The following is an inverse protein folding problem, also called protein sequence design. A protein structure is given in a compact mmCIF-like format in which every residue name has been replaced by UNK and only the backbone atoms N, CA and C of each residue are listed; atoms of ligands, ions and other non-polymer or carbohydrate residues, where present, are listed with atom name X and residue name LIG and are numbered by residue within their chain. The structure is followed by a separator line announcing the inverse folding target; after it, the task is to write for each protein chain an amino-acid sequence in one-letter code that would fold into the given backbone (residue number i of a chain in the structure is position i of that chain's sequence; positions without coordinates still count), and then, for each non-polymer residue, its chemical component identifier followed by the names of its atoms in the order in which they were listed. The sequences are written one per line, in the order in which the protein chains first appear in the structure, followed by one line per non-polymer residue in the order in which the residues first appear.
data_IF_351410621641
#
_entry.id   IF_351410621641
#
_cell.length_a   1.000
_cell.length_b   1.000
_cell.length_c   1.000
_cell.angle_alpha   90.00
_cell.angle_beta   90.00
_cell.angle_gamma   90.00
#
_symmetry.space_group_name_H-M   'P 1'
#
loop_
_entity.id
_entity.type
_entity.pdbx_description
1 polymer ?
#
# COMPACT_ATOMS: atom_id res chain seq x y z
N UNK A 1 -3.48 -39.83 21.91
CA UNK A 1 -4.27 -39.38 21.54
C UNK A 1 -4.53 -39.03 23.32
N UNK A 2 -4.78 -37.89 23.31
CA UNK A 2 -5.75 -37.10 24.71
C UNK A 2 -7.07 -36.64 24.64
N UNK A 3 -7.73 -37.77 25.28
CA UNK A 3 -8.69 -37.43 25.29
C UNK A 3 -9.21 -36.37 26.52
N UNK A 4 -9.71 -34.88 25.90
CA UNK A 4 -10.16 -34.07 27.15
C UNK A 4 -11.44 -34.01 27.57
N UNK A 5 -12.23 -34.21 29.14
CA UNK A 5 -12.71 -34.61 29.55
C UNK A 5 -13.55 -33.05 30.05
N UNK A 6 -14.43 -32.55 29.51
CA UNK A 6 -15.12 -31.77 29.76
C UNK A 6 -15.74 -31.26 31.03
N UNK A 7 -14.78 -30.28 32.38
CA UNK A 7 -15.62 -29.72 33.11
C UNK A 7 -16.91 -29.34 33.31
N UNK A 8 -17.94 -29.79 33.62
CA UNK A 8 -19.41 -28.67 33.26
C UNK A 8 -18.75 -27.56 34.22
N UNK A 9 -18.62 -26.32 33.68
CA UNK A 9 -18.69 -25.01 34.33
C UNK A 9 -19.86 -24.42 34.40
N UNK A 10 -19.63 -23.68 35.68
CA UNK A 10 -20.99 -23.20 36.24
C UNK A 10 -21.09 -22.27 35.47
N UNK A 11 -22.99 -21.76 34.91
CA UNK A 11 -23.05 -20.68 34.84
C UNK A 11 -23.03 -19.03 35.56
N UNK A 12 -21.74 -18.87 34.89
CA UNK A 12 -21.00 -17.99 35.44
C UNK A 12 -22.34 -16.72 34.68
N UNK A 13 -22.91 -15.53 34.95
CA UNK A 13 -23.21 -14.50 34.10
C UNK A 13 -22.11 -14.05 33.40
N UNK A 14 -21.69 -14.29 31.96
CA UNK A 14 -20.78 -13.98 30.92
C UNK A 14 -21.28 -12.37 30.74
N UNK A 15 -20.96 -11.61 31.60
CA UNK A 15 -21.39 -9.97 30.58
C UNK A 15 -20.55 -10.31 29.24
N UNK A 16 -21.46 -9.63 28.02
CA UNK A 16 -21.19 -10.06 27.07
C UNK A 16 -19.72 -9.27 26.86
N UNK A 17 -18.34 -10.10 26.28
CA UNK A 17 -17.34 -9.90 26.11
C UNK A 17 -17.30 -8.79 24.85
N UNK A 18 -17.33 -7.33 25.30
CA UNK A 18 -17.29 -6.18 23.92
C UNK A 18 -15.39 -6.61 23.81
N UNK A 19 -15.17 -6.00 22.89
CA UNK A 19 -13.92 -5.61 22.80
C UNK A 19 -13.30 -4.49 21.68
N UNK A 20 -12.20 -3.84 21.75
CA UNK A 20 -12.24 -2.48 20.75
C UNK A 20 -11.18 -3.29 19.65
N UNK A 21 -11.25 -2.89 18.60
CA UNK A 21 -10.18 -2.64 17.45
C UNK A 21 -9.84 -1.68 16.97
N UNK A 22 -8.76 -1.47 16.37
CA UNK A 22 -8.20 -0.05 16.02
C UNK A 22 -7.38 -0.23 14.72
N UNK A 23 -7.60 0.71 13.98
CA UNK A 23 -7.41 0.30 12.15
C UNK A 23 -6.89 1.54 11.98
N UNK A 24 -5.84 2.17 11.32
CA UNK A 24 -5.32 3.69 10.46
C UNK A 24 -5.21 3.45 9.28
N UNK A 25 -4.98 4.38 8.40
CA UNK A 25 -4.63 5.16 7.28
C UNK A 25 -4.37 6.35 6.90
N UNK A 26 -3.38 6.39 5.72
CA UNK A 26 -2.59 7.76 5.75
C UNK A 26 -3.10 8.33 4.46
N UNK A 27 -3.01 9.61 4.35
CA UNK A 27 -3.10 10.11 3.00
C UNK A 27 -2.06 10.19 2.01
N UNK A 28 -2.26 10.65 0.87
CA UNK A 28 -1.28 10.10 -0.30
C UNK A 28 -0.34 11.08 -0.06
N UNK A 29 0.43 12.13 1.11
CA UNK A 29 1.24 12.63 1.39
C UNK A 29 2.10 12.37 2.00
N UNK A 30 1.67 11.56 2.99
CA UNK A 30 3.06 10.37 3.93
C UNK A 30 3.60 9.94 3.15
N UNK A 31 5.26 9.62 3.93
CA UNK A 31 6.10 9.28 3.23
C UNK A 31 6.07 7.92 2.25
N UNK A 32 5.32 6.78 3.00
CA UNK A 32 4.71 5.69 2.69
C UNK A 32 4.16 5.90 1.11
N UNK A 33 2.94 5.91 1.25
CA UNK A 33 2.36 6.86 0.16
C UNK A 33 3.21 7.44 -0.57
N UNK A 34 3.88 8.46 -0.58
CA UNK A 34 4.65 9.01 -1.63
C UNK A 34 5.42 7.91 -2.43
N UNK A 35 6.29 6.79 -1.55
CA UNK A 35 7.08 6.02 -2.26
C UNK A 35 6.42 5.21 -2.81
N UNK A 36 5.13 4.56 -2.51
CA UNK A 36 4.44 3.32 -3.27
C UNK A 36 4.01 3.87 -4.37
N UNK A 37 3.81 5.39 -4.67
CA UNK A 37 3.03 6.14 -6.08
C UNK A 37 4.26 6.17 -6.79
N UNK A 38 5.80 6.33 -6.06
CA UNK A 38 6.32 6.48 -7.04
C UNK A 38 7.17 5.47 -7.42
N UNK A 39 7.08 4.43 -7.17
CA UNK A 39 7.44 2.82 -7.03
C UNK A 39 6.12 2.46 -8.30
N UNK A 40 5.12 2.91 -8.40
CA UNK A 40 3.98 2.28 -9.19
C UNK A 40 3.97 3.38 -10.62
N UNK A 41 4.52 4.13 -10.48
CA UNK A 41 3.92 5.21 -11.70
C UNK A 41 5.56 4.93 -12.55
N UNK A 42 6.70 4.86 -11.49
CA UNK A 42 7.64 4.15 -12.49
C UNK A 42 7.35 2.92 -13.08
N UNK A 43 6.97 1.91 -12.76
CA UNK A 43 5.86 0.81 -13.22
C UNK A 43 5.18 0.52 -14.11
N UNK A 44 4.16 1.77 -14.12
CA UNK A 44 3.22 1.76 -14.68
C UNK A 44 3.79 2.83 -16.27
N UNK A 45 4.84 3.48 -16.13
CA UNK A 45 5.16 3.97 -17.55
C UNK A 45 6.39 3.11 -18.21
N UNK A 46 6.96 1.98 -17.56
CA UNK A 46 7.73 0.74 -18.41
C UNK A 46 6.60 0.10 -18.89
N UNK A 47 5.63 -0.47 -18.19
CA UNK A 47 4.41 -1.42 -18.66
C UNK A 47 3.91 -0.85 -19.88
N UNK A 48 3.55 0.75 -19.91
CA UNK A 48 3.03 1.17 -21.32
C UNK A 48 3.58 1.52 -21.99
N UNK A 49 5.09 0.96 -22.88
CA UNK A 49 6.07 1.03 -23.40
C UNK A 49 6.32 -0.46 -23.25
N UNK A 50 6.82 -1.31 -22.49
CA UNK A 50 7.22 -2.64 -23.03
C UNK A 50 6.58 -3.60 -21.47
N UNK A 51 5.63 -4.27 -22.20
CA UNK A 51 4.48 -5.03 -21.33
C UNK A 51 5.36 -5.80 -20.75
N UNK A 52 6.44 -6.76 -21.01
CA UNK A 52 7.19 -7.66 -20.92
C UNK A 52 8.17 -7.19 -19.72
N UNK A 53 8.20 -6.08 -19.59
CA UNK A 53 9.59 -5.17 -18.44
C UNK A 53 9.42 -6.02 -17.42
N UNK A 54 10.77 -5.93 -16.67
CA UNK A 54 10.84 -7.03 -15.07
C UNK A 54 11.53 -5.59 -14.58
N UNK A 55 10.36 -5.18 -13.44
CA UNK A 55 10.84 -3.80 -12.69
C UNK A 55 10.05 -3.77 -10.94
N UNK A 56 11.34 -4.87 -10.65
CA UNK A 56 11.39 -4.59 -9.18
C UNK A 56 11.78 -3.08 -8.45
N UNK A 57 10.82 -2.34 -8.38
CA UNK A 57 11.18 -1.12 -7.93
C UNK A 57 10.78 -0.35 -6.86
N UNK A 58 11.83 -0.07 -5.74
CA UNK A 58 11.62 0.68 -4.40
C UNK A 58 11.91 1.88 -4.67
N UNK A 59 11.39 2.23 -3.53
CA UNK A 59 11.20 4.04 -3.44
C UNK A 59 11.75 4.29 -2.03
N UNK A 60 12.35 4.99 -1.45
CA UNK A 60 12.16 5.92 0.41
C UNK A 60 12.48 7.10 -0.25
N UNK A 61 11.68 7.76 1.18
CA UNK A 61 11.69 9.09 1.00
C UNK A 61 11.89 9.76 2.51
N UNK A 62 12.65 10.73 2.60
CA UNK A 62 13.04 11.32 3.79
C UNK A 62 12.66 13.37 3.59
N UNK A 63 12.87 14.07 4.27
CA UNK A 63 12.76 15.52 4.05
C UNK A 63 13.49 15.97 2.86
N UNK A 64 13.24 16.32 2.38
CA UNK A 64 13.86 16.87 0.79
C UNK A 64 14.68 15.73 -0.38
N UNK A 65 14.68 14.73 0.16
CA UNK A 65 15.44 13.78 -0.64
C UNK A 65 14.32 12.24 -0.46
N UNK A 66 14.32 11.97 -2.34
CA UNK A 66 14.02 10.68 -2.89
C UNK A 66 14.83 9.83 -3.06
N UNK A 67 15.05 8.42 -2.71
CA UNK A 67 16.04 7.60 -3.87
C UNK A 67 14.91 6.56 -4.06
N UNK A 68 14.94 6.30 -5.53
CA UNK A 68 14.81 5.34 -6.10
C UNK A 68 15.64 4.27 -6.42
N UNK A 69 15.27 2.97 -6.14
CA UNK A 69 16.57 1.77 -6.07
C UNK A 69 15.86 0.35 -6.78
N UNK A 70 16.41 -0.68 -7.34
CA UNK A 70 15.92 -1.62 -7.36
C UNK A 70 16.47 -2.41 -8.82
N UNK A 71 15.68 -3.35 -9.02
CA UNK A 71 16.22 -3.83 -10.28
C UNK A 71 15.12 -3.81 -11.62
N UNK A 72 15.68 -3.42 -12.25
CA UNK A 72 14.68 -2.93 -14.20
C UNK A 72 15.68 -3.90 -15.00
N UNK A 73 14.89 -4.69 -15.67
CA UNK A 73 15.35 -5.15 -16.82
C UNK A 73 13.89 -4.73 -17.89
N UNK A 74 14.21 -3.98 -18.62
CA UNK A 74 13.18 -3.23 -19.97
C UNK A 74 14.18 -3.03 -21.24
N UNK A 75 13.27 -2.98 -22.28
CA UNK A 75 13.70 -2.53 -23.79
C UNK A 75 13.66 -1.26 -23.92
N UNK A 76 13.17 -0.54 -22.74
CA UNK A 76 12.22 1.39 -23.01
C UNK A 76 13.11 1.85 -21.89
N UNK A 77 13.19 3.36 -22.05
CA UNK A 77 13.73 4.41 -21.15
C UNK A 77 12.47 5.27 -21.02
N UNK A 78 12.90 5.51 -19.09
CA UNK A 78 12.36 6.27 -18.64
C UNK A 78 12.57 7.22 -17.68
N UNK A 79 12.37 8.38 -17.63
CA UNK A 79 13.08 9.33 -17.00
C UNK A 79 12.37 9.20 -15.25
N UNK A 80 12.97 8.60 -14.84
CA UNK A 80 12.30 8.15 -13.30
C UNK A 80 12.89 9.38 -12.40
N UNK A 81 13.49 9.99 -12.49
CA UNK A 81 13.75 11.49 -12.12
C UNK A 81 12.21 12.45 -11.90
N UNK A 82 12.34 12.51 -13.65
CA UNK A 82 10.95 13.16 -13.67
C UNK A 82 10.01 12.99 -13.65
N UNK A 83 9.21 11.30 -13.31
CA UNK A 83 8.29 10.54 -12.96
C UNK A 83 7.60 10.84 -11.45
N UNK A 84 9.25 10.89 -10.69
CA UNK A 84 9.03 10.69 -9.12
C UNK A 84 8.46 12.49 -8.91
N UNK A 85 9.43 13.21 -9.24
CA UNK A 85 8.65 14.98 -9.06
C UNK A 85 7.02 15.62 -9.63
N UNK A 86 6.86 14.40 -10.90
CA UNK A 86 5.65 14.63 -11.05
C UNK A 86 4.55 13.93 -9.78
N UNK A 87 4.76 12.39 -9.42
CA UNK A 87 4.59 12.22 -8.65
C UNK A 87 4.07 13.02 -7.07
N UNK A 88 5.03 13.57 -6.55
CA UNK A 88 5.17 14.73 -5.65
C UNK A 88 4.73 15.72 -5.87
N UNK A 89 4.24 16.38 -7.00
CA UNK A 89 3.48 17.62 -7.68
C UNK A 89 2.19 17.53 -7.58
N UNK A 90 1.33 16.44 -7.83
CA UNK A 90 0.30 15.79 -8.46
C UNK A 90 -0.67 15.41 -6.45
N UNK A 91 0.84 15.09 -5.50
CA UNK A 91 0.11 15.05 -4.20
C UNK A 91 0.14 16.05 -3.27
N UNK A 92 0.70 17.24 -4.15
CA UNK A 92 1.13 18.87 -3.60
C UNK A 92 1.86 18.94 -2.82
N UNK A 93 2.90 18.41 -3.29
CA UNK A 93 4.46 19.36 -2.69
C UNK A 93 4.72 20.67 -3.32
N UNK A 94 4.46 21.34 -3.29
CA UNK A 94 4.80 22.34 -4.72
C UNK A 94 5.52 23.58 -3.70
N UNK A 95 5.86 23.43 -2.74
CA UNK A 95 6.33 24.65 -1.87
C UNK A 95 7.14 24.36 -0.89
N UNK A 96 8.39 25.23 -1.05
CA UNK A 96 9.92 24.61 -0.53
C UNK A 96 9.14 24.54 1.26
N UNK A 97 8.09 25.39 1.41
CA UNK A 97 7.81 26.00 2.95
C UNK A 97 6.86 24.64 3.82
N UNK A 98 6.93 23.85 2.67
CA UNK A 98 6.32 22.35 3.71
C UNK A 98 7.85 21.47 4.03
N UNK A 99 9.03 22.02 3.40
CA UNK A 99 10.16 20.55 3.95
C UNK A 99 10.45 19.84 2.74
N UNK A 100 9.04 19.84 1.94
CA UNK A 100 9.37 18.83 0.37
C UNK A 100 8.83 19.69 -0.86
N UNK A 101 9.63 19.51 -2.06
CA UNK A 101 8.97 20.22 -2.82
C UNK A 101 9.52 19.39 -4.51
N UNK A 102 8.18 19.64 -5.42
CA UNK A 102 8.76 18.73 -5.76
C UNK A 102 9.96 19.52 -7.13
N UNK A 103 10.16 20.75 -7.33
CA UNK A 103 11.31 21.24 -8.29
C UNK A 103 12.67 21.51 -7.60
N UNK A 104 12.52 21.28 -6.29
CA UNK A 104 13.68 21.47 -5.26
C UNK A 104 14.53 20.74 -4.71
N UNK A 105 13.29 19.16 -4.44
CA UNK A 105 13.82 17.84 -3.85
C UNK A 105 14.89 17.14 -4.39
N UNK A 106 16.07 16.29 -3.96
CA UNK A 106 16.82 15.68 -4.55
C UNK A 106 16.12 14.37 -4.85
N UNK A 107 16.58 14.22 -6.03
CA UNK A 107 16.18 12.54 -6.73
C UNK A 107 17.26 11.97 -6.57
N UNK A 108 17.62 11.04 -6.31
CA UNK A 108 18.55 9.80 -6.18
C UNK A 108 18.18 8.57 -6.81
N UNK A 109 19.13 8.07 -8.06
CA UNK A 109 18.42 7.01 -8.80
C UNK A 109 19.76 5.15 -8.68
N UNK A 110 19.29 4.43 -8.07
CA UNK A 110 20.19 2.88 -7.86
C UNK A 110 19.55 2.29 -8.54
N UNK A 111 19.38 2.05 -10.06
CA UNK A 111 19.12 1.06 -10.74
C UNK A 111 19.77 0.23 -11.62
N UNK A 112 19.95 -1.08 -11.24
CA UNK A 112 20.70 -2.31 -11.65
C UNK A 112 19.85 -2.74 -12.61
N UNK A 113 20.44 -4.00 -13.54
CA UNK A 113 19.97 -4.93 -14.48
C UNK A 113 19.09 -6.02 -13.42
N UNK A 114 18.11 -6.87 -13.30
CA UNK A 114 18.09 -7.99 -13.16
C UNK A 114 18.54 -9.01 -13.06
N UNK A 115 19.36 -9.97 -11.85
CA UNK A 115 20.55 -10.83 -12.01
C UNK A 115 20.30 -12.39 -13.13
N UNK A 116 20.76 -12.26 -13.54
CA UNK A 116 20.38 -13.38 -15.09
C UNK A 116 20.57 -14.79 -14.00
N UNK A 117 20.97 -15.38 -12.83
CA UNK A 117 20.30 -15.96 -12.49
C UNK A 117 18.61 -16.02 -11.55
N UNK A 118 18.30 -15.21 -11.36
CA UNK A 118 17.19 -14.89 -11.18
C UNK A 118 15.83 -14.73 -12.36
N UNK A 119 16.66 -14.78 -13.05
CA UNK A 119 16.18 -14.51 -14.95
C UNK A 119 15.65 -15.91 -15.15
N UNK A 120 16.80 -16.88 -15.01
CA UNK A 120 16.47 -18.23 -15.43
C UNK A 120 15.40 -18.73 -14.10
N UNK A 121 14.85 -18.38 -13.50
CA UNK A 121 13.97 -18.63 -12.44
C UNK A 121 12.35 -17.96 -12.96
N UNK A 122 12.44 -17.06 -13.02
CA UNK A 122 11.52 -15.99 -13.38
C UNK A 122 10.74 -15.89 -15.33
N UNK A 123 11.77 -15.74 -16.10
CA UNK A 123 11.56 -15.48 -17.53
C UNK A 123 10.56 -16.60 -18.05
N UNK A 124 10.90 -18.06 -17.69
CA UNK A 124 9.77 -18.93 -18.29
C UNK A 124 8.96 -19.47 -16.82
N UNK A 125 7.75 -20.04 -16.80
CA UNK A 125 7.11 -20.86 -16.08
C UNK A 125 7.71 -22.44 -15.83
N UNK A 126 7.13 -23.11 -15.20
CA UNK A 126 7.54 -24.42 -15.07
C UNK A 126 6.95 -24.97 -16.38
N UNK A 127 5.32 -24.65 -16.41
CA UNK A 127 4.66 -25.21 -17.42
C UNK A 127 5.27 -25.29 -19.01
N UNK A 128 5.66 -24.06 -18.86
CA UNK A 128 6.10 -23.97 -20.18
C UNK A 128 7.88 -24.53 -20.41
N UNK A 129 8.20 -24.49 -19.86
CA UNK A 129 9.99 -25.17 -19.53
C UNK A 129 9.42 -26.83 -19.97
N UNK A 130 8.05 -27.15 -19.27
CA UNK A 130 7.69 -28.82 -19.79
C UNK A 130 6.86 -28.76 -20.93
N UNK A 131 6.95 -27.92 -21.67
CA UNK A 131 5.99 -28.28 -22.93
C UNK A 131 4.49 -27.83 -22.85
N UNK A 132 4.03 -27.44 -22.04
CA UNK A 132 2.56 -27.02 -22.20
C UNK A 132 2.42 -25.45 -22.19
N UNK A 133 1.20 -25.29 -22.17
CA UNK A 133 0.47 -24.10 -23.30
C UNK A 133 0.78 -22.82 -22.82
N UNK A 134 0.75 -21.42 -23.52
CA UNK A 134 1.57 -20.82 -23.83
C UNK A 134 0.74 -19.73 -23.00
N UNK A 135 -0.56 -19.77 -22.42
CA UNK A 135 -1.15 -18.93 -21.68
C UNK A 135 -1.07 -18.47 -20.12
N UNK A 136 0.40 -19.63 -19.76
CA UNK A 136 0.87 -19.66 -18.30
C UNK A 136 2.73 -19.45 -18.81
N UNK A 137 2.92 -18.73 -20.12
CA UNK A 137 4.12 -18.55 -19.80
C UNK A 137 4.74 -17.63 -19.05
N UNK A 138 4.76 -16.75 -18.58
CA UNK A 138 5.20 -16.25 -17.60
C UNK A 138 5.48 -17.04 -16.18
N UNK A 139 6.68 -16.54 -15.89
CA UNK A 139 6.94 -16.97 -14.47
C UNK A 139 6.24 -16.11 -13.28
N UNK A 140 6.73 -16.58 -11.88
CA UNK A 140 6.06 -15.69 -10.85
C UNK A 140 6.74 -14.65 -10.57
N UNK A 141 8.06 -14.13 -11.37
CA UNK A 141 8.27 -13.09 -10.99
C UNK A 141 9.54 -13.48 -9.80
N UNK A 142 9.12 -13.78 -8.15
CA UNK A 142 10.07 -13.86 -7.31
C UNK A 142 9.06 -15.26 -6.33
N UNK A 143 9.96 -15.66 -5.62
CA UNK A 143 9.10 -16.88 -4.59
C UNK A 143 8.30 -16.28 -3.67
N UNK A 144 7.28 -16.60 -2.89
CA UNK A 144 7.00 -16.09 -2.12
C UNK A 144 5.48 -16.40 -1.70
N UNK A 145 4.86 -15.68 -0.34
CA UNK A 145 3.57 -16.62 0.27
C UNK A 145 2.46 -15.40 0.21
N UNK A 146 1.26 -16.18 -0.18
CA UNK A 146 0.14 -14.34 -0.36
C UNK A 146 -1.06 -15.13 1.01
N UNK A 147 -1.18 -13.94 1.48
CA UNK A 147 -2.02 -14.24 2.97
C UNK A 147 -3.18 -13.15 2.44
N UNK A 148 -4.40 -13.34 2.30
CA UNK A 148 -5.57 -12.86 2.12
C UNK A 148 -6.58 -12.99 3.13
N UNK A 149 -7.35 -11.81 3.40
CA UNK A 149 -8.43 -11.61 4.73
C UNK A 149 -9.51 -10.72 3.72
N UNK A 150 -10.40 -11.07 3.97
CA UNK A 150 -11.85 -9.90 3.42
C UNK A 150 -13.13 -10.70 4.53
N UNK A 151 -13.87 -10.03 4.87
CA UNK A 151 -15.21 -9.59 5.63
C UNK A 151 -16.28 -8.94 5.32
N UNK A 152 -17.73 -9.47 5.73
CA UNK A 152 -18.69 -8.64 5.35
C UNK A 152 -19.22 -7.79 6.26
N UNK A 153 -18.33 -7.08 6.66
CA UNK A 153 -18.84 -5.67 7.80
C UNK A 153 -18.66 -4.50 6.70
N UNK A 154 -18.18 -4.49 5.56
CA UNK A 154 -18.37 -3.57 4.41
C UNK A 154 -18.63 -4.05 3.00
N UNK A 155 -19.39 -3.17 2.35
CA UNK A 155 -19.60 -3.56 1.06
C UNK A 155 -18.03 -4.32 0.02
N UNK A 156 -16.87 -2.95 0.43
CA UNK A 156 -15.49 -3.40 0.14
C UNK A 156 -15.40 -5.01 0.46
N UNK A 157 -15.76 -5.80 1.35
CA UNK A 157 -15.30 -6.81 2.19
C UNK A 157 -14.27 -6.54 2.64
N UNK A 158 -14.31 -5.04 3.27
CA UNK A 158 -13.11 -4.97 4.21
C UNK A 158 -13.23 -4.57 5.79
N UNK A 159 -12.39 -4.37 7.03
CA UNK A 159 -13.03 -4.39 8.27
C UNK A 159 -13.45 -3.14 8.35
N UNK A 160 -14.69 -2.74 9.14
CA UNK A 160 -14.80 -1.76 9.47
C UNK A 160 -14.16 -0.60 9.39
N UNK A 161 -13.00 -0.83 10.94
CA UNK A 161 -12.13 0.27 10.96
C UNK A 161 -11.47 0.77 9.68
N UNK A 162 -10.73 -0.02 9.41
CA UNK A 162 -9.72 -0.22 8.20
C UNK A 162 -10.85 1.06 6.90
N UNK A 163 -11.94 0.61 6.74
CA UNK A 163 -12.52 1.24 5.60
C UNK A 163 -13.04 2.37 5.48
N UNK A 164 -13.20 2.56 7.48
CA UNK A 164 -13.68 4.51 7.93
C UNK A 164 -12.02 5.04 7.83
N UNK A 165 -11.09 4.36 8.39
CA UNK A 165 -10.00 5.23 8.09
C UNK A 165 -9.73 5.59 6.96
N UNK A 166 -9.93 4.41 5.81
CA UNK A 166 -9.19 4.86 4.56
C UNK A 166 -10.21 5.95 3.92
N UNK A 167 -11.74 5.60 4.01
CA UNK A 167 -12.49 6.82 3.92
C UNK A 167 -12.68 8.23 4.41
N UNK A 168 -11.97 8.33 5.42
CA UNK A 168 -11.58 9.66 6.21
C UNK A 168 -10.55 10.05 5.47
N UNK A 169 -9.36 9.38 5.09
CA UNK A 169 -8.35 9.92 4.40
C UNK A 169 -8.28 10.33 3.00
N UNK A 170 -9.59 9.55 2.31
CA UNK A 170 -9.31 10.33 0.79
C UNK A 170 -10.22 11.56 0.87
N UNK A 171 -11.48 11.53 2.17
CA UNK A 171 -11.85 12.52 2.18
C UNK A 171 -11.13 14.14 2.49
N UNK A 172 -10.30 13.64 3.26
CA UNK A 172 -8.83 14.94 3.75
C UNK A 172 -8.40 15.05 2.36
N UNK A 173 -7.64 14.34 1.65
CA UNK A 173 -7.27 14.86 0.25
C UNK A 173 -8.15 15.43 -0.47
N UNK A 174 -9.27 15.02 -0.52
CA UNK A 174 -10.51 15.57 -1.43
C UNK A 174 -10.83 16.95 -1.12
N UNK A 175 -11.01 17.93 0.43
CA UNK A 175 -11.09 18.81 0.93
C UNK A 175 -10.23 19.63 0.90
N UNK A 176 -8.60 19.10 1.11
CA UNK A 176 -7.45 19.51 0.59
C UNK A 176 -7.27 20.34 -0.60
N UNK A 177 -7.59 19.52 -1.84
CA UNK A 177 -7.65 19.80 -3.02
C UNK A 177 -8.46 20.53 -3.77
N UNK A 178 -9.37 20.32 -2.95
CA UNK A 178 -10.72 21.55 -3.50
C UNK A 178 -10.42 23.22 -3.03
N UNK A 179 -9.36 23.32 -1.85
CA UNK A 179 -9.43 24.13 -1.40
C UNK A 179 -10.60 24.60 -0.23
N UNK A 180 -11.07 23.62 0.05
CA UNK A 180 -12.35 23.33 0.88
C UNK A 180 -11.42 24.05 2.59
N UNK A 181 -10.17 23.20 2.85
CA UNK A 181 -9.38 23.26 4.07
C UNK A 181 -8.36 23.94 3.38
N UNK A 182 -8.05 25.09 3.23
CA UNK A 182 -6.85 25.61 2.58
C UNK A 182 -4.90 25.47 3.57
N UNK A 183 -5.68 25.46 4.76
CA UNK A 183 -4.53 24.96 5.59
C UNK A 183 -3.86 23.77 5.89
N UNK A 184 -4.61 23.13 5.23
CA UNK A 184 -4.96 20.96 5.68
C UNK A 184 -3.12 21.08 4.64
N UNK A 185 -1.99 20.23 5.02
CA UNK A 185 -0.67 19.71 4.31
C UNK A 185 -1.70 18.52 3.72
N UNK A 186 -0.10 18.26 2.39
CA UNK A 186 -0.80 16.22 1.84
C UNK A 186 -0.52 15.30 3.18
N UNK A 187 0.94 15.19 3.53
CA UNK A 187 0.47 14.78 4.86
C UNK A 187 -0.43 14.67 6.22
N UNK A 188 -1.13 12.92 6.19
CA UNK A 188 -1.98 13.21 7.62
C UNK A 188 -2.28 11.53 7.78
N UNK A 189 -3.13 11.50 8.78
CA UNK A 189 -3.47 9.79 9.58
C UNK A 189 -4.60 10.13 9.53
N UNK A 190 -5.52 8.86 10.09
CA UNK A 190 -6.74 8.69 10.46
C UNK A 190 -5.96 7.50 11.07
N UNK A 191 -7.14 7.55 12.35
CA UNK A 191 -7.56 6.36 13.27
C UNK A 191 -8.53 6.21 13.29
N UNK A 192 -9.15 5.14 13.43
CA UNK A 192 -10.67 4.51 13.83
C UNK A 192 -10.46 3.50 14.79
N UNK A 193 -11.20 3.55 15.32
CA UNK A 193 -11.61 2.29 17.00
C UNK A 193 -12.76 1.96 17.07
N UNK A 194 -13.33 0.99 16.87
CA UNK A 194 -14.60 0.11 16.53
C UNK A 194 -15.17 -0.59 17.89
N UNK A 195 -16.31 -0.82 18.69
CA UNK A 195 -16.41 -1.87 19.74
C UNK A 195 -17.01 -2.87 19.13
N UNK A 196 -16.74 -4.00 19.37
CA UNK A 196 -17.09 -5.06 18.52
C UNK A 196 -18.20 -5.99 19.58
N UNK A 197 -19.09 -6.99 19.74
CA UNK A 197 -19.56 -7.62 20.45
C UNK A 197 -18.55 -9.34 20.60
N UNK A 198 -19.67 -10.07 21.40
CA UNK A 198 -18.84 -11.76 21.25
C UNK A 198 -18.67 -12.32 20.15
N UNK A 199 -19.94 -12.03 18.92
CA UNK A 199 -20.05 -12.57 17.79
C UNK A 199 -19.27 -11.96 17.09
N UNK A 200 -18.77 -11.29 17.09
CA UNK A 200 -17.41 -10.11 16.44
C UNK A 200 -18.31 -9.42 15.44
N UNK A 201 -19.23 -8.29 15.82
CA UNK A 201 -20.28 -7.67 15.33
C UNK A 201 -19.57 -6.61 15.46
N UNK A 202 -19.58 -5.29 14.76
CA UNK A 202 -19.35 -4.03 14.89
C UNK A 202 -20.73 -3.34 15.86
N UNK A 203 -20.34 -3.01 16.81
CA UNK A 203 -21.44 -2.36 17.73
C UNK A 203 -21.93 -0.69 17.69
N UNK A 204 -20.39 -0.14 17.77
CA UNK A 204 -20.04 1.49 17.91
C UNK A 204 -18.73 1.90 17.13
N UNK A 205 -18.91 3.16 16.70
CA UNK A 205 -17.67 3.90 16.46
C UNK A 205 -17.08 4.16 17.71
N UNK A 206 -16.06 3.87 18.57
CA UNK A 206 -15.80 4.05 19.69
C UNK A 206 -14.48 5.45 20.15
N UNK A 207 -13.58 5.84 18.91
CA UNK A 207 -12.96 6.67 18.49
C UNK A 207 -12.13 7.37 17.51
N UNK A 208 -11.92 8.06 16.86
CA UNK A 208 -11.46 8.44 15.62
C UNK A 208 -10.69 10.10 16.21
N UNK A 209 -9.71 10.01 15.23
CA UNK A 209 -8.03 10.42 15.53
C UNK A 209 -7.75 10.82 14.12
N UNK A 210 -7.87 12.24 13.63
CA UNK A 210 -7.33 12.77 12.63
C UNK A 210 -5.77 13.48 12.77
N UNK A 211 -4.94 13.05 12.09
CA UNK A 211 -3.58 14.22 12.26
C UNK A 211 -3.45 14.70 10.83
N UNK A 212 -3.16 15.92 10.56
CA UNK A 212 -2.87 16.71 9.45
C UNK A 212 -1.64 18.05 9.71
#
# INVERSE_FOLDING_TARGET
FVTWQGNKQKETNSMARHYLFTSESVTEGHPDKVCDQISDAVLDAILAQDPMGRVACETTACTGLIHVMGEITTTCYVDIAKIAREVVREIGYDRGKYGFDCDTCGVITSIDEQSPDIALGVDKSLESKSGADSELSNGAGDQGMMFGYACDETPELMPLPLSLAQKLCLRMAEVRKSGLLPYMRPDGKSQVTVEYDENNRPVRVDTVVIST
#
